data_IF_146334092895
#
_entry.id   IF_146334092895
#
_cell.length_a   1.000
_cell.length_b   1.000
_cell.length_c   1.000
_cell.angle_alpha   90.00
_cell.angle_beta   90.00
_cell.angle_gamma   90.00
#
_symmetry.space_group_name_H-M   'P 1'
#
loop_
_entity.id
_entity.type
_entity.pdbx_description
1 polymer ?
#
# COMPACT_ATOMS: atom_id res chain seq x y z
N UNK A 1 1.94 -24.25 15.30
CA UNK A 1 3.13 -24.40 15.06
C UNK A 1 3.45 -23.27 14.29
N UNK A 2 3.98 -22.13 15.04
CA UNK A 2 4.30 -20.97 14.15
C UNK A 2 5.65 -20.88 13.68
N UNK A 3 6.49 -22.44 13.40
CA UNK A 3 7.74 -22.19 13.59
C UNK A 3 8.49 -22.08 12.08
N UNK A 4 6.88 -22.18 11.16
CA UNK A 4 8.27 -22.43 9.83
C UNK A 4 8.74 -20.75 9.00
N UNK A 5 7.98 -19.23 9.22
CA UNK A 5 7.85 -18.97 9.01
C UNK A 5 8.70 -17.54 9.63
N UNK A 6 9.45 -18.42 10.84
CA UNK A 6 10.79 -17.50 11.31
C UNK A 6 11.70 -17.52 10.99
N UNK A 7 12.36 -18.18 10.24
CA UNK A 7 13.52 -17.82 8.97
C UNK A 7 13.18 -16.64 8.14
N UNK A 8 12.28 -16.40 7.82
CA UNK A 8 11.84 -15.32 6.51
C UNK A 8 11.84 -13.92 7.54
N UNK A 9 10.97 -14.28 8.64
CA UNK A 9 10.05 -12.87 9.49
C UNK A 9 11.41 -12.41 9.62
N UNK A 10 12.66 -12.73 10.26
CA UNK A 10 13.59 -12.29 10.93
C UNK A 10 14.50 -11.27 10.20
N UNK A 11 14.59 -11.31 9.13
CA UNK A 11 15.17 -10.51 7.91
C UNK A 11 14.10 -9.07 7.88
N UNK A 12 12.67 -9.15 7.91
CA UNK A 12 11.83 -8.06 7.34
C UNK A 12 11.58 -7.07 8.61
N UNK A 13 11.95 -5.77 7.86
CA UNK A 13 11.54 -4.85 8.71
C UNK A 13 10.29 -3.52 8.50
N UNK A 14 9.71 -3.30 9.88
CA UNK A 14 8.51 -2.13 9.40
C UNK A 14 9.45 -0.67 9.39
N UNK A 15 8.92 0.30 8.35
CA UNK A 15 9.14 1.65 8.98
C UNK A 15 8.09 2.42 9.71
N UNK A 16 6.78 1.80 9.48
CA UNK A 16 5.90 2.42 10.76
C UNK A 16 4.63 1.45 10.64
N UNK A 17 3.71 2.04 11.01
CA UNK A 17 2.38 1.73 11.41
C UNK A 17 0.96 2.90 11.97
N UNK A 18 0.15 2.61 11.06
CA UNK A 18 -0.79 3.83 11.66
C UNK A 18 -2.44 2.90 11.67
N UNK A 19 -2.97 3.23 12.40
CA UNK A 19 -4.33 2.98 12.68
C UNK A 19 -5.23 4.16 11.70
N UNK A 20 -6.11 3.63 10.51
CA UNK A 20 -6.75 4.96 10.13
C UNK A 20 -9.21 4.63 10.25
N UNK A 21 -9.58 5.16 10.46
CA UNK A 21 -11.10 4.78 10.80
C UNK A 21 -11.28 4.99 9.16
N UNK A 22 -12.16 3.95 9.36
CA UNK A 22 -12.59 3.35 7.58
C UNK A 22 -14.46 3.42 7.77
N UNK A 23 -14.80 4.42 7.35
CA UNK A 23 -16.69 4.00 7.15
C UNK A 23 -17.38 4.41 8.32
N UNK A 24 -16.50 4.95 9.31
CA UNK A 24 -17.24 5.27 10.47
C UNK A 24 -17.28 4.77 11.94
N UNK A 25 -17.14 3.30 11.39
CA UNK A 25 -17.19 2.13 12.36
C UNK A 25 -16.37 1.39 13.10
N UNK A 26 -15.71 1.35 11.34
CA UNK A 26 -14.38 0.24 11.14
C UNK A 26 -12.99 0.78 11.51
N UNK A 27 -12.16 -0.07 12.11
CA UNK A 27 -10.38 0.64 12.21
C UNK A 27 -9.62 -0.34 11.49
N UNK A 28 -9.28 0.46 10.51
CA UNK A 28 -8.34 -0.08 9.86
C UNK A 28 -6.60 0.20 9.73
N UNK A 29 -5.93 -1.04 10.31
CA UNK A 29 -4.14 -0.85 10.34
C UNK A 29 -3.41 -0.92 9.23
N UNK A 30 -2.54 -0.13 8.64
CA UNK A 30 -1.78 0.28 8.21
C UNK A 30 0.04 0.47 8.47
N UNK A 31 0.23 -1.06 7.66
CA UNK A 31 1.28 -1.24 8.05
C UNK A 31 2.15 -1.05 6.83
N UNK A 32 3.33 -0.12 6.97
CA UNK A 32 4.81 0.89 5.79
C UNK A 32 6.03 -0.50 5.62
N UNK A 33 6.42 -0.70 4.78
CA UNK A 33 6.92 -1.12 4.34
C UNK A 33 8.34 -1.10 3.65
N UNK A 34 9.11 -1.02 3.91
CA UNK A 34 10.42 -0.86 2.99
C UNK A 34 10.35 -1.19 1.42
N UNK A 35 9.95 -0.65 0.80
CA UNK A 35 10.37 -0.97 -0.87
C UNK A 35 10.84 -2.34 -1.37
N UNK A 36 12.10 -2.08 -0.81
CA UNK A 36 12.79 -3.55 -1.26
C UNK A 36 11.83 -4.94 -0.82
N UNK A 37 11.69 -4.42 0.69
CA UNK A 37 11.48 -5.86 1.41
C UNK A 37 9.70 -6.53 0.63
N UNK A 38 9.09 -5.43 0.00
CA UNK A 38 7.28 -5.86 -0.16
C UNK A 38 7.60 -6.84 -0.73
N UNK A 39 8.27 -7.30 -1.69
CA UNK A 39 8.07 -8.45 -2.35
C UNK A 39 8.21 -9.84 -1.61
N UNK A 40 8.98 -9.41 -0.68
CA UNK A 40 9.48 -10.45 0.56
C UNK A 40 8.09 -10.93 1.32
N UNK A 41 7.45 -9.63 1.87
CA UNK A 41 6.64 -9.79 2.77
C UNK A 41 5.14 -10.12 1.54
N UNK A 42 4.83 -9.54 0.35
CA UNK A 42 3.52 -10.42 -0.28
C UNK A 42 4.12 -11.91 -0.48
N UNK A 43 4.95 -12.87 -0.37
CA UNK A 43 5.08 -14.27 0.00
C UNK A 43 4.58 -14.94 1.09
N UNK A 44 4.39 -14.13 1.98
CA UNK A 44 3.81 -14.73 4.06
C UNK A 44 2.48 -13.35 3.84
N UNK A 45 1.90 -12.65 2.91
CA UNK A 45 0.76 -11.87 3.52
C UNK A 45 -0.27 -12.21 3.91
N UNK A 46 -0.46 -13.31 3.22
CA UNK A 46 -1.87 -13.91 3.26
C UNK A 46 -2.13 -14.58 4.54
N UNK A 47 -0.85 -15.54 5.28
CA UNK A 47 -0.90 -15.76 6.62
C UNK A 47 -0.40 -14.75 7.56
N UNK A 48 0.52 -13.66 7.50
CA UNK A 48 0.29 -12.68 8.03
C UNK A 48 -0.86 -11.82 8.52
N UNK A 49 -1.57 -11.46 7.27
CA UNK A 49 -2.66 -10.59 7.94
C UNK A 49 -3.60 -11.25 8.17
N UNK A 50 -3.51 -12.72 8.29
CA UNK A 50 -4.57 -13.59 8.98
C UNK A 50 -4.50 -13.69 10.17
N UNK A 51 -3.06 -14.11 10.85
CA UNK A 51 -2.48 -13.91 12.00
C UNK A 51 -2.60 -12.50 12.80
N UNK A 52 -2.48 -11.38 12.26
CA UNK A 52 -2.41 -10.22 12.54
C UNK A 52 -3.68 -9.62 12.73
N UNK A 53 -4.86 -10.32 12.12
CA UNK A 53 -6.50 -9.71 12.33
C UNK A 53 -6.96 -10.67 13.31
N UNK A 54 -6.45 -11.33 13.34
CA UNK A 54 -6.50 -12.65 14.45
C UNK A 54 -6.20 -11.95 16.10
N UNK A 55 -5.54 -11.46 16.19
CA UNK A 55 -4.52 -11.07 17.38
C UNK A 55 -5.37 -9.66 17.72
N UNK A 56 -5.22 -8.74 16.73
CA UNK A 56 -6.40 -7.31 16.75
C UNK A 56 -7.38 -7.20 16.64
N UNK A 57 -8.02 -8.38 17.33
CA UNK A 57 -9.83 -8.07 17.36
C UNK A 57 -10.68 -8.14 16.10
N UNK A 58 -9.92 -8.70 14.96
CA UNK A 58 -10.11 -8.90 13.51
C UNK A 58 -10.34 -7.32 12.73
N UNK A 59 -9.58 -6.37 12.92
CA UNK A 59 -9.47 -5.30 12.80
C UNK A 59 -8.64 -5.66 11.33
N UNK A 60 -9.41 -4.76 10.36
CA UNK A 60 -8.26 -4.81 8.86
C UNK A 60 -6.91 -5.02 8.85
N UNK A 61 -5.79 -6.04 8.69
CA UNK A 61 -4.51 -5.32 8.42
C UNK A 61 -4.30 -5.42 7.25
N UNK A 62 -3.26 -3.85 6.62
CA UNK A 62 -3.04 -3.48 5.42
C UNK A 62 -1.45 -3.42 4.67
N UNK A 63 -1.20 -4.09 4.06
CA UNK A 63 0.52 -3.72 3.78
C UNK A 63 0.88 -2.71 2.81
N UNK A 64 1.64 -1.62 3.03
CA UNK A 64 1.49 -0.40 2.39
C UNK A 64 2.96 0.09 1.66
N UNK A 65 3.68 -0.24 0.73
CA UNK A 65 5.37 0.24 0.79
C UNK A 65 5.10 1.75 1.11
N UNK A 66 6.57 2.54 1.69
CA UNK A 66 6.29 3.64 2.08
C UNK A 66 7.36 4.54 0.95
N UNK A 67 6.64 5.37 -0.41
CA UNK A 67 7.46 5.33 -1.50
C UNK A 67 7.62 6.84 -1.50
N UNK A 68 7.09 7.52 -0.67
CA UNK A 68 6.92 9.42 -0.93
C UNK A 68 8.26 9.62 -0.89
N UNK A 69 8.86 10.76 -2.22
CA UNK A 69 9.22 11.79 -2.75
C UNK A 69 8.22 12.89 -2.87
N UNK A 70 8.90 14.16 -2.70
CA UNK A 70 8.15 15.46 -2.97
C UNK A 70 7.85 16.16 -4.41
N UNK A 71 7.07 16.55 -5.13
CA UNK A 71 7.76 16.72 -6.83
C UNK A 71 8.11 17.91 -6.64
N UNK A 72 9.27 18.07 -7.41
CA UNK A 72 10.22 18.78 -7.09
C UNK A 72 9.79 20.35 -7.79
N UNK A 73 9.66 21.35 -7.15
CA UNK A 73 8.79 22.71 -7.44
C UNK A 73 9.89 23.76 -7.92
N UNK A 74 9.74 24.78 -8.57
CA UNK A 74 10.93 26.30 -8.96
C UNK A 74 10.68 26.83 -7.14
N UNK A 75 10.03 26.73 -6.29
CA UNK A 75 10.22 27.27 -4.63
C UNK A 75 10.83 26.17 -3.84
N UNK A 76 11.08 24.97 -4.62
CA UNK A 76 11.42 23.91 -3.50
C UNK A 76 13.13 24.10 -2.82
N UNK A 77 12.83 24.45 -1.39
CA UNK A 77 14.13 24.28 -0.87
C UNK A 77 15.24 23.47 -0.84
N UNK A 78 15.02 22.24 -1.72
CA UNK A 78 15.88 21.39 -1.58
C UNK A 78 16.13 21.37 -3.39
N UNK A 79 17.47 21.90 -3.57
CA UNK A 79 17.76 21.84 -4.92
C UNK A 79 18.21 20.02 -5.12
N UNK A 80 16.91 19.55 -5.61
CA UNK A 80 17.74 18.23 -6.14
C UNK A 80 18.30 18.58 -7.69
N UNK A 81 19.78 17.99 -7.42
CA UNK A 81 20.79 18.14 -8.79
C UNK A 81 20.58 16.52 -9.78
N UNK A 82 19.78 16.10 -9.36
CA UNK A 82 19.30 14.68 -10.39
C UNK A 82 17.71 15.02 -10.57
N UNK A 83 17.27 14.36 -11.61
CA UNK A 83 16.62 14.28 -12.62
C UNK A 83 15.55 13.18 -11.36
N UNK A 84 13.44 13.68 -11.10
CA UNK A 84 13.18 12.98 -10.58
C UNK A 84 12.61 11.75 -11.35
N UNK A 85 12.66 10.17 -11.04
CA UNK A 85 12.80 8.89 -11.75
C UNK A 85 11.11 9.52 -11.85
N UNK A 86 10.44 8.19 -13.07
CA UNK A 86 9.36 7.96 -12.85
C UNK A 86 8.75 7.43 -12.45
N UNK A 87 9.56 6.30 -11.82
CA UNK A 87 8.66 5.37 -10.40
C UNK A 87 8.50 6.47 -9.00
N UNK A 88 9.56 7.47 -9.18
CA UNK A 88 8.68 8.33 -8.13
C UNK A 88 7.85 9.61 -7.90
N UNK A 89 7.17 9.71 -8.85
CA UNK A 89 5.81 10.85 -9.13
C UNK A 89 4.87 10.01 -8.32
N UNK A 90 3.73 11.46 -7.83
CA UNK A 90 3.00 11.08 -7.13
C UNK A 90 1.73 10.53 -7.52
N UNK A 91 1.71 10.54 -9.19
CA UNK A 91 0.88 9.61 -9.79
C UNK A 91 1.41 8.42 -9.59
N UNK A 92 2.38 7.98 -10.28
CA UNK A 92 2.61 6.54 -10.15
C UNK A 92 2.92 5.61 -8.88
N UNK A 93 3.12 6.51 -7.73
CA UNK A 93 2.87 6.33 -6.12
C UNK A 93 1.57 5.87 -5.97
N UNK A 94 0.57 6.95 -6.28
CA UNK A 94 -0.72 6.29 -6.14
C UNK A 94 -1.36 5.44 -6.50
N UNK A 95 -0.88 5.03 -7.92
CA UNK A 95 -1.32 3.34 -8.63
C UNK A 95 -0.57 2.12 -8.02
N UNK A 96 0.63 2.84 -7.55
CA UNK A 96 1.21 1.24 -6.92
C UNK A 96 0.64 1.40 -5.53
N UNK A 97 0.20 2.75 -4.78
CA UNK A 97 -0.40 1.91 -3.13
C UNK A 97 -1.85 1.28 -3.78
N UNK A 98 -2.40 1.93 -5.05
CA UNK A 98 -3.74 0.84 -5.10
C UNK A 98 -3.23 -0.80 -5.52
N UNK A 99 -2.16 -0.89 -6.00
CA UNK A 99 -1.98 -2.30 -6.63
C UNK A 99 -1.74 -3.03 -4.88
N UNK A 100 -0.71 -2.54 -3.69
CA UNK A 100 -0.55 -2.57 -2.30
C UNK A 100 -1.73 -3.39 -1.74
N UNK A 101 -2.76 -2.37 -1.75
CA UNK A 101 -4.17 -1.99 -0.86
C UNK A 101 -4.96 -3.75 -1.38
N UNK A 102 -4.65 -4.16 -2.78
CA UNK A 102 -5.82 -4.92 -2.80
C UNK A 102 -5.30 -6.78 -3.21
N UNK A 103 -3.89 -6.56 -2.91
CA UNK A 103 -3.55 -7.77 -3.08
C UNK A 103 -3.87 -8.60 -1.61
N UNK A 104 -4.35 -9.46 -2.20
CA UNK A 104 -4.00 -10.74 -2.88
C UNK A 104 -4.27 -10.49 -4.50
N UNK A 105 -5.59 -9.90 -4.87
CA UNK A 105 -6.22 -9.93 -5.93
C UNK A 105 -5.61 -8.36 -7.03
N UNK A 106 -5.21 -8.90 -8.28
CA UNK A 106 -4.96 -7.95 -9.53
C UNK A 106 -6.08 -7.38 -10.01
N UNK A 107 -5.17 -5.64 -10.16
CA UNK A 107 -5.93 -4.90 -11.36
C UNK A 107 -6.66 -5.04 -12.42
N UNK A 108 -7.36 -5.54 -12.79
CA UNK A 108 -7.13 -5.48 -14.17
C UNK A 108 -7.62 -4.45 -15.52
N UNK A 109 -8.58 -3.50 -14.73
CA UNK A 109 -8.59 -2.04 -15.46
C UNK A 109 -8.95 -1.02 -14.30
N UNK A 110 -8.86 0.24 -14.70
CA UNK A 110 -9.31 1.43 -13.99
C UNK A 110 -9.96 2.53 -14.47
N UNK A 111 -10.88 2.70 -14.39
CA UNK A 111 -11.93 3.63 -14.66
C UNK A 111 -11.87 4.94 -14.26
N UNK A 112 -11.97 6.44 -14.71
CA UNK A 112 -12.14 7.45 -14.02
C UNK A 112 -13.47 7.93 -14.84
N UNK A 113 -14.11 8.17 -14.09
CA UNK A 113 -15.16 8.98 -14.46
C UNK A 113 -15.20 10.77 -14.07
N UNK A 114 -15.20 11.51 -14.46
CA UNK A 114 -15.59 12.80 -14.59
C UNK A 114 -17.12 13.31 -14.36
N UNK A 115 -17.34 13.18 -13.20
CA UNK A 115 -19.07 14.25 -13.46
C UNK A 115 -19.14 15.44 -13.63
N UNK A 116 -20.32 16.44 -13.76
CA UNK A 116 -20.26 17.54 -14.44
C UNK A 116 -19.81 18.69 -13.47
N UNK A 117 -19.78 18.35 -11.49
CA UNK A 117 -19.50 19.09 -10.59
C UNK A 117 -18.03 19.50 -10.91
N UNK A 118 -17.28 18.67 -11.46
CA UNK A 118 -15.79 18.17 -11.84
C UNK A 118 -14.82 17.20 -10.56
N UNK A 119 -15.83 16.35 -9.46
CA UNK A 119 -15.46 15.49 -8.76
C UNK A 119 -15.19 14.31 -9.77
N UNK A 120 -14.44 13.59 -9.12
CA UNK A 120 -13.68 12.55 -9.67
C UNK A 120 -14.07 11.21 -9.11
N UNK A 121 -14.73 10.51 -9.96
CA UNK A 121 -14.60 8.87 -9.49
C UNK A 121 -13.74 7.57 -9.68
N UNK A 122 -12.94 7.14 -9.30
CA UNK A 122 -11.83 5.58 -9.87
C UNK A 122 -12.97 4.29 -9.67
N UNK A 123 -13.43 4.09 -10.42
CA UNK A 123 -13.66 2.44 -10.61
C UNK A 123 -12.61 1.93 -10.97
N UNK A 124 -12.06 0.82 -9.78
CA UNK A 124 -10.88 -0.16 -10.23
C UNK A 124 -11.74 -1.16 -10.38
N UNK A 125 -11.28 -2.11 -11.20
CA UNK A 125 -12.13 -3.56 -11.02
C UNK A 125 -10.94 -4.48 -11.37
N UNK A 126 -11.42 -4.89 -10.38
CA UNK A 126 -10.75 -6.17 -9.86
C UNK A 126 -10.82 -7.72 -10.43
N UNK A 127 -9.46 -8.86 -10.78
CA UNK A 127 -9.60 -9.65 -11.01
C UNK A 127 -11.17 -10.83 -10.28
N UNK A 128 -11.91 -11.29 -10.82
CA UNK A 128 -12.92 -12.07 -9.75
C UNK A 128 -12.44 -13.65 -9.44
N UNK A 129 -11.26 -13.91 -9.65
CA UNK A 129 -10.15 -15.00 -9.04
C UNK A 129 -10.78 -15.05 -7.71
N UNK A 130 -11.61 -16.36 -7.27
CA UNK A 130 -12.50 -16.54 -6.63
C UNK A 130 -12.06 -17.40 -4.94
#
# INVERSE_FOLDING_TARGET
MNWDHKAQLRELNITGAKEIEVGGRWKAIIIFVPVPQLKSFQKIQVWLVYELEKKFRRKHVVFIAQRILPKPTRKSHTKNKQKCSRSRTPSAMHDAILEDLVFPSEIVAKRIHVKLDGSWLIKVHLDKVQ
#
